data_IF_998385175501
#
_entry.id   IF_998385175501
#
_cell.length_a   1.000
_cell.length_b   1.000
_cell.length_c   1.000
_cell.angle_alpha   90.00
_cell.angle_beta   90.00
_cell.angle_gamma   90.00
#
_symmetry.space_group_name_H-M   'P 1'
#
loop_
_entity.id
_entity.type
_entity.pdbx_description
1 polymer ?
#
# COMPACT_ATOMS: atom_id res chain seq x y z
N UNK A 1 4.47 0.57 10.14
CA UNK A 1 5.17 1.70 9.18
C UNK A 1 6.19 2.75 10.11
N UNK A 2 7.10 3.44 10.08
CA UNK A 2 7.91 4.32 10.97
C UNK A 2 7.82 5.27 9.84
N UNK A 3 8.10 6.51 10.66
CA UNK A 3 7.78 8.11 9.98
C UNK A 3 7.11 8.51 9.92
N UNK A 4 5.19 8.40 9.65
CA UNK A 4 5.01 8.74 8.98
C UNK A 4 4.17 9.86 9.50
N UNK A 5 4.52 10.22 10.77
CA UNK A 5 4.99 11.86 11.57
C UNK A 5 5.00 12.58 10.81
N UNK A 6 5.98 12.62 10.44
CA UNK A 6 7.07 13.12 9.64
C UNK A 6 6.43 14.44 8.31
N UNK A 7 4.99 13.49 8.37
CA UNK A 7 4.24 14.33 6.73
C UNK A 7 3.47 15.17 7.55
N UNK A 8 3.18 16.31 7.45
CA UNK A 8 2.43 17.16 7.69
C UNK A 8 1.38 17.03 7.23
N UNK A 9 0.98 16.88 5.75
CA UNK A 9 0.13 15.95 5.29
C UNK A 9 0.71 15.01 4.80
N UNK A 10 -0.42 14.28 4.60
CA UNK A 10 0.46 12.77 3.88
C UNK A 10 0.69 12.77 2.82
N UNK A 11 1.76 12.59 1.97
CA UNK A 11 2.23 12.67 0.37
C UNK A 11 2.10 11.82 0.37
N UNK A 12 1.46 10.63 -0.42
CA UNK A 12 1.35 9.52 -0.97
C UNK A 12 2.89 9.23 -1.95
N UNK A 13 2.40 9.90 -2.70
CA UNK A 13 3.41 10.19 -3.85
C UNK A 13 5.23 10.31 -3.55
N UNK A 14 5.24 11.36 -2.53
CA UNK A 14 6.06 11.33 -2.25
C UNK A 14 7.01 10.22 -1.43
N UNK A 15 6.21 9.84 -0.80
CA UNK A 15 6.42 8.60 0.52
C UNK A 15 6.61 7.21 -0.33
N UNK A 16 6.20 6.85 -1.54
CA UNK A 16 6.19 6.02 -2.35
C UNK A 16 7.30 5.83 -3.67
N UNK A 17 7.69 7.23 -3.77
CA UNK A 17 8.81 7.60 -5.08
C UNK A 17 10.19 6.66 -5.54
N UNK A 18 10.60 6.51 -3.73
CA UNK A 18 11.78 6.03 -3.28
C UNK A 18 11.78 4.56 -2.82
N UNK A 19 10.92 4.23 -2.86
CA UNK A 19 10.52 2.40 -2.50
C UNK A 19 9.96 1.63 -4.06
N UNK A 20 10.70 0.64 -3.72
CA UNK A 20 10.20 -0.63 -4.01
C UNK A 20 9.38 -1.54 -3.90
N UNK A 21 7.69 -1.40 -4.26
CA UNK A 21 7.14 -2.68 -4.19
C UNK A 21 6.15 -3.49 -4.68
N UNK A 22 6.22 -4.97 -3.96
CA UNK A 22 6.38 -6.09 -5.41
C UNK A 22 4.39 -7.00 -4.90
N UNK A 23 3.80 -7.26 -5.11
CA UNK A 23 2.82 -7.69 -5.10
C UNK A 23 2.86 -9.20 -4.82
N UNK A 24 2.31 -9.75 -3.63
CA UNK A 24 2.22 -11.22 -3.49
C UNK A 24 1.71 -11.60 -3.61
N UNK A 25 0.22 -11.44 -3.54
CA UNK A 25 -1.00 -12.21 -3.30
C UNK A 25 -2.15 -11.29 -3.43
N UNK A 26 -3.29 -11.57 -3.59
CA UNK A 26 -4.81 -10.57 -3.83
C UNK A 26 -5.86 -11.33 -3.18
N UNK A 27 -6.82 -10.89 -2.44
CA UNK A 27 -8.20 -11.18 -1.91
C UNK A 27 -9.38 -10.12 -2.24
N UNK A 28 -10.56 -10.57 -2.60
CA UNK A 28 -11.73 -9.69 -2.85
C UNK A 28 -11.78 -8.49 -1.67
N UNK A 29 -12.00 -7.14 -1.70
CA UNK A 29 -12.56 -6.54 -1.17
C UNK A 29 -13.90 -6.66 -0.68
N UNK A 30 -13.89 -6.72 -0.16
CA UNK A 30 -15.59 -7.15 0.88
C UNK A 30 -15.44 -6.03 2.42
N UNK A 31 -17.59 -5.53 2.47
CA UNK A 31 -17.28 -5.06 3.66
C UNK A 31 -18.45 -6.31 4.24
N UNK A 32 -17.83 -6.12 5.82
CA UNK A 32 -18.78 -6.80 6.76
C UNK A 32 -20.30 -6.19 6.64
N UNK A 33 -21.20 -7.00 6.72
CA UNK A 33 -22.95 -6.87 7.62
C UNK A 33 -22.88 -7.95 8.42
N UNK A 34 -23.35 -7.57 9.32
CA UNK A 34 -24.03 -8.69 10.35
C UNK A 34 -23.34 -9.99 10.12
N UNK A 35 -21.85 -9.47 10.40
CA UNK A 35 -21.03 -11.03 9.69
C UNK A 35 -20.98 -11.68 8.84
N UNK A 36 -21.76 -11.18 7.98
CA UNK A 36 -21.60 -11.48 6.82
C UNK A 36 -20.80 -10.69 5.57
N UNK A 37 -19.89 -11.48 4.38
CA UNK A 37 -19.44 -10.66 3.58
C UNK A 37 -20.24 -9.99 2.42
N UNK A 38 -20.54 -8.39 2.14
CA UNK A 38 -21.25 -8.22 1.26
C UNK A 38 -20.48 -8.50 -0.03
N UNK A 39 -20.87 -8.56 -1.29
CA UNK A 39 -20.72 -8.81 -2.43
C UNK A 39 -18.98 -7.58 -2.85
N UNK A 40 -18.36 -8.44 -3.42
CA UNK A 40 -16.70 -7.61 -3.60
C UNK A 40 -16.65 -6.62 -4.42
N UNK A 41 -16.49 -5.07 -3.99
CA UNK A 41 -16.55 -3.80 -4.61
C UNK A 41 -15.37 -3.87 -5.24
N UNK A 42 -14.38 -4.60 -4.85
CA UNK A 42 -13.04 -4.23 -5.47
C UNK A 42 -11.84 -5.40 -5.33
N UNK A 43 -10.68 -5.24 -5.00
CA UNK A 43 -9.58 -5.81 -5.01
C UNK A 43 -8.61 -5.51 -3.74
N UNK A 44 -8.05 -6.24 -2.68
CA UNK A 44 -6.75 -5.81 -1.87
C UNK A 44 -5.80 -6.45 -2.63
N UNK A 45 -4.63 -5.82 -3.12
CA UNK A 45 -3.26 -6.34 -3.11
C UNK A 45 -2.56 -6.13 -2.22
N UNK A 46 -1.93 -7.56 -1.47
CA UNK A 46 -0.62 -7.52 -0.36
C UNK A 46 0.08 -7.82 -0.86
N UNK A 47 0.81 -6.50 -0.69
CA UNK A 47 2.09 -5.92 -1.00
C UNK A 47 3.32 -6.05 -0.36
N UNK A 48 4.41 -6.38 -1.02
CA UNK A 48 5.70 -5.88 0.48
C UNK A 48 6.71 -4.46 -0.52
N UNK A 49 7.24 -3.75 0.67
CA UNK A 49 8.53 -2.96 0.29
C UNK A 49 9.38 -3.65 0.00
N UNK A 50 10.05 -4.00 -0.97
CA UNK A 50 11.05 -4.50 -0.54
C UNK A 50 12.36 -3.93 -0.92
N UNK A 51 12.43 -2.70 -1.04
CA UNK A 51 13.37 -2.12 -0.94
C UNK A 51 12.71 -0.27 -0.60
N UNK A 52 13.64 0.26 0.30
CA UNK A 52 12.85 1.94 0.87
C UNK A 52 14.09 2.68 0.93
N UNK A 53 14.50 3.24 -0.04
CA UNK A 53 15.40 4.27 -0.03
C UNK A 53 14.78 5.88 0.26
N UNK A 54 14.01 6.16 0.94
CA UNK A 54 13.21 7.20 1.68
C UNK A 54 14.43 7.52 2.34
N UNK A 55 15.04 9.19 2.15
CA UNK A 55 15.60 9.53 3.42
C UNK A 55 14.82 10.34 4.39
N UNK A 56 14.87 9.39 5.62
CA UNK A 56 13.90 10.05 6.68
C UNK A 56 14.41 11.12 7.79
N UNK A 57 15.71 11.81 7.04
CA UNK A 57 16.45 12.83 8.34
C UNK A 57 17.47 11.55 9.01
N UNK A 58 18.55 12.16 9.84
CA UNK A 58 19.07 11.48 10.40
C UNK A 58 19.52 9.93 10.76
N UNK A 59 20.94 9.90 9.29
CA UNK A 59 20.97 8.97 9.07
C UNK A 59 20.06 7.49 8.78
N UNK A 60 18.54 7.92 9.20
CA UNK A 60 17.83 6.98 9.16
C UNK A 60 17.22 6.45 7.83
N UNK A 61 17.67 5.40 7.00
CA UNK A 61 17.05 4.63 6.00
C UNK A 61 16.55 3.20 6.29
N UNK A 62 15.86 2.44 5.26
CA UNK A 62 15.40 1.28 5.36
C UNK A 62 14.45 1.04 5.72
N UNK A 63 13.42 2.18 6.54
CA UNK A 63 12.64 1.93 7.99
C UNK A 63 11.62 0.70 7.33
N UNK A 64 11.14 1.19 6.14
CA UNK A 64 10.09 0.11 5.88
C UNK A 64 10.18 -0.62 4.72
N UNK A 65 11.76 -0.92 5.15
CA UNK A 65 11.96 -2.86 4.04
C UNK A 65 11.22 -3.45 4.63
N UNK A 66 10.69 -4.72 4.14
CA UNK A 66 10.23 -6.03 4.59
C UNK A 66 8.45 -6.01 4.71
N UNK A 67 8.07 -4.33 4.78
CA UNK A 67 6.71 -4.38 5.70
C UNK A 67 5.89 -4.70 4.90
N UNK A 68 4.36 -4.71 4.91
CA UNK A 68 3.41 -5.30 4.00
C UNK A 68 2.40 -4.58 4.23
N UNK A 69 2.29 -4.21 3.01
CA UNK A 69 1.39 -3.32 2.68
C UNK A 69 0.00 -4.05 1.61
N UNK A 70 -1.60 -3.21 2.24
CA UNK A 70 -2.73 -3.73 1.34
C UNK A 70 -3.02 -2.12 0.48
N UNK A 71 -3.29 -2.47 -1.21
CA UNK A 71 -3.46 -1.60 -1.79
C UNK A 71 -4.91 -1.95 -2.53
N UNK A 72 -5.74 -1.12 -1.80
CA UNK A 72 -7.27 -1.23 -2.39
C UNK A 72 -7.73 -0.82 -3.76
N UNK A 73 -8.24 -1.18 -4.67
CA UNK A 73 -8.80 -1.23 -5.91
C UNK A 73 -10.06 -1.51 -6.36
N UNK A 74 -10.73 -0.34 -6.87
CA UNK A 74 -12.23 -0.96 -7.00
C UNK A 74 -12.26 -2.07 -7.98
N UNK A 75 -13.21 -2.70 -8.03
CA UNK A 75 -13.11 -3.87 -9.51
C UNK A 75 -12.30 -5.17 -9.01
N UNK A 76 -12.60 -5.93 -10.50
CA UNK A 76 -11.63 -7.25 -10.41
C UNK A 76 -10.55 -7.20 -10.23
N UNK A 77 -9.81 -8.70 -9.77
CA UNK A 77 -7.96 -8.53 -9.69
C UNK A 77 -7.74 -9.04 -11.43
N UNK A 78 -6.53 -7.49 -11.30
CA UNK A 78 -5.82 -7.50 -12.74
C UNK A 78 -4.68 -9.04 -12.45
N UNK A 79 -4.90 -9.67 -13.74
CA UNK A 79 -3.55 -10.62 -13.93
C UNK A 79 -2.07 -9.91 -13.42
N UNK A 80 -1.53 -10.83 -12.66
CA UNK A 80 0.52 -10.28 -12.49
C UNK A 80 0.83 -11.42 -12.17
N UNK A 81 2.03 -11.30 -12.86
CA UNK A 81 2.80 -12.61 -11.97
C UNK A 81 3.47 -11.94 -10.79
N UNK A 82 3.61 -13.50 -9.92
CA UNK A 82 3.84 -13.14 -7.89
C UNK A 82 5.07 -12.36 -7.98
N UNK A 83 6.00 -11.55 -7.27
CA UNK A 83 7.17 -10.66 -7.47
C UNK A 83 6.92 -9.48 -8.52
N UNK A 84 5.80 -9.15 -9.25
CA UNK A 84 5.95 -8.46 -10.26
C UNK A 84 6.12 -6.87 -9.25
N UNK A 85 6.90 -6.14 -9.54
CA UNK A 85 6.60 -4.73 -9.26
C UNK A 85 5.04 -4.16 -9.51
N UNK A 86 4.86 -3.20 -8.36
CA UNK A 86 3.14 -2.11 -8.52
C UNK A 86 3.41 -0.72 -8.39
N UNK A 87 2.87 -0.32 -9.51
CA UNK A 87 3.04 0.97 -9.30
C UNK A 87 1.41 1.32 -9.12
N UNK A 88 0.91 2.24 -7.96
CA UNK A 88 -0.05 2.89 -8.39
C UNK A 88 -0.89 4.15 -8.61
N UNK A 89 -1.96 4.02 -9.09
CA UNK A 89 -2.33 5.32 -10.26
C UNK A 89 -3.31 5.75 -9.04
N UNK A 90 -3.03 7.17 -8.49
CA UNK A 90 -2.90 8.54 -8.16
C UNK A 90 -3.88 8.27 -6.62
N UNK A 91 -2.66 7.29 -5.44
CA UNK A 91 -2.96 6.87 -4.32
C UNK A 91 -3.66 7.63 -3.54
N UNK A 92 -4.78 7.44 -2.63
CA UNK A 92 -4.96 7.99 -1.05
C UNK A 92 -4.76 7.26 -0.47
N UNK A 93 -4.23 8.11 0.59
CA UNK A 93 -3.39 7.38 2.07
C UNK A 93 -3.98 7.92 2.88
N UNK A 94 -4.23 7.26 4.18
CA UNK A 94 -5.02 7.62 5.28
C UNK A 94 -4.32 7.15 6.24
N UNK A 95 -3.50 7.87 7.27
CA UNK A 95 -2.70 7.62 8.70
C UNK A 95 -3.45 7.36 9.63
N UNK A 96 -3.39 6.42 10.44
CA UNK A 96 -4.69 6.23 11.78
C UNK A 96 -3.51 5.29 12.65
N UNK A 97 -4.83 5.03 13.49
CA UNK A 97 -3.95 4.45 14.83
C UNK A 97 -3.37 5.27 15.94
N UNK A 98 -3.68 5.24 17.20
CA UNK A 98 -3.09 5.77 18.27
C UNK A 98 -1.67 6.61 18.34
N UNK A 99 -0.20 5.56 17.49
CA UNK A 99 0.82 5.77 17.59
C UNK A 99 0.78 6.39 15.85
N UNK A 100 -0.24 6.75 15.12
CA UNK A 100 -0.24 7.12 13.87
C UNK A 100 1.22 6.28 12.86
N UNK A 101 0.77 4.96 13.63
CA UNK A 101 1.46 4.16 12.51
C UNK A 101 1.24 2.87 11.79
N UNK A 102 0.27 3.03 11.47
CA UNK A 102 -0.66 2.69 10.57
C UNK A 102 -1.21 3.38 9.15
N UNK A 103 -1.42 2.90 7.81
CA UNK A 103 -1.74 3.46 6.55
C UNK A 103 -3.03 2.64 5.73
N UNK A 104 -4.32 3.22 5.71
CA UNK A 104 -4.43 2.66 4.73
C UNK A 104 -4.61 3.12 3.27
N UNK A 105 -4.44 2.28 2.15
CA UNK A 105 -4.30 2.84 1.04
C UNK A 105 -5.22 2.48 -0.01
N UNK A 106 -5.49 3.23 -1.02
CA UNK A 106 -6.70 3.15 -1.83
C UNK A 106 -5.72 3.67 -3.33
N UNK A 107 -6.31 3.28 -4.18
CA UNK A 107 -5.59 4.08 -5.77
C UNK A 107 -6.98 3.21 -6.65
N UNK A 108 -6.85 4.43 -7.21
CA UNK A 108 -8.09 4.40 -8.72
C UNK A 108 -7.42 3.47 -9.24
N UNK A 109 -6.11 2.76 -9.87
CA UNK A 109 -5.81 1.63 -10.15
C UNK A 109 -4.59 1.04 -9.80
N UNK A 110 -3.95 -0.26 -10.62
CA UNK A 110 -2.41 -0.43 -10.30
C UNK A 110 -2.34 -0.80 -11.53
N UNK A 111 -0.66 -1.07 -11.98
CA UNK A 111 0.06 -1.34 -12.84
C UNK A 111 1.14 -2.68 -12.30
N UNK A 112 1.01 -3.60 -12.96
CA UNK A 112 2.20 -4.80 -12.87
C UNK A 112 3.31 -4.96 -13.90
N UNK A 113 4.46 -4.47 -13.21
CA UNK A 113 5.59 -4.81 -14.26
C UNK A 113 6.91 -5.84 -13.67
N UNK A 114 8.05 -6.04 -14.35
CA UNK A 114 8.36 -7.22 -14.15
C UNK A 114 9.84 -6.57 -13.21
#
# INVERSE_FOLDING_TARGET
MKGLNKFMAFNASAFFKDKDIMVIANEDWVDYENAKPTEPKGTKYKCMIVSDKTNYGEGATKLNEGEQIIIKVEGKAKPYEKFSRVKMINPKCNVYGEYRNNLSITAEDVEFSK
#
